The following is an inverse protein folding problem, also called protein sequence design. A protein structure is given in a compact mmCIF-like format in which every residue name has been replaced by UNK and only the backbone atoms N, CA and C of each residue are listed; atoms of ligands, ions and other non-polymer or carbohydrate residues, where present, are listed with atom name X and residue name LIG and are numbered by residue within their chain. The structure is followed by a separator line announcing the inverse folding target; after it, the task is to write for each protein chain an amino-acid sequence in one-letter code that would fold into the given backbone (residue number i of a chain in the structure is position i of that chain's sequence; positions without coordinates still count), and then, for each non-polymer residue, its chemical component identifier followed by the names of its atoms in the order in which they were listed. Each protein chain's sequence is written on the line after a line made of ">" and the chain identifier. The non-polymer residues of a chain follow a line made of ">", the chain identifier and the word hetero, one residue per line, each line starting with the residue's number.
data_IF_590059519946
#
_entry.id   IF_590059519946
#
_cell.length_a   1.000
_cell.length_b   1.000
_cell.length_c   1.000
_cell.angle_alpha   90.00
_cell.angle_beta   90.00
_cell.angle_gamma   90.00
#
_symmetry.space_group_name_H-M   'P 1'
#
loop_
_entity.id
_entity.type
_entity.pdbx_description
1 polymer ?
#
# COMPACT_ATOMS: atom_id res chain seq x y z
N UNK A 1 12.75 -6.23 -18.60
CA UNK A 1 13.55 -5.09 -17.11
C UNK A 1 13.86 -3.70 -18.01
N UNK A 2 13.39 -2.38 -16.99
CA UNK A 2 13.17 -1.29 -17.69
C UNK A 2 14.51 -0.60 -17.96
N UNK A 3 14.31 0.43 -18.79
CA UNK A 3 15.89 1.31 -19.59
C UNK A 3 16.79 1.50 -18.31
N UNK A 4 15.82 2.19 -16.95
CA UNK A 4 16.82 2.67 -15.88
C UNK A 4 17.40 1.58 -15.02
N UNK A 5 16.88 0.46 -15.18
CA UNK A 5 17.66 -0.87 -14.77
C UNK A 5 18.33 -1.34 -15.39
N UNK A 6 18.97 -1.21 -16.83
CA UNK A 6 19.17 -2.27 -17.30
C UNK A 6 20.64 -0.68 -17.61
N UNK A 7 20.82 0.42 -17.51
CA UNK A 7 22.08 1.24 -17.22
C UNK A 7 21.75 1.72 -15.57
N UNK A 8 21.58 1.02 -15.28
CA UNK A 8 22.31 1.33 -13.47
C UNK A 8 21.46 3.02 -13.02
N UNK A 9 20.28 3.53 -13.07
CA UNK A 9 20.06 4.93 -12.81
C UNK A 9 18.68 4.83 -11.98
N UNK A 10 17.66 3.81 -11.31
CA UNK A 10 16.53 3.38 -10.94
C UNK A 10 16.63 4.59 -9.65
N UNK A 11 17.93 4.75 -9.34
CA UNK A 11 17.72 5.81 -8.09
C UNK A 11 17.97 7.37 -8.29
N UNK A 12 18.25 7.07 -9.85
CA UNK A 12 18.41 8.68 -10.27
C UNK A 12 16.88 9.37 -10.31
N UNK A 13 16.39 10.54 -10.09
CA UNK A 13 15.04 11.25 -10.34
C UNK A 13 15.20 11.75 -11.34
N UNK A 14 15.30 11.56 -13.09
CA UNK A 14 15.63 12.11 -14.14
C UNK A 14 14.98 13.31 -14.23
N UNK A 15 13.65 13.07 -13.98
CA UNK A 15 12.56 14.26 -14.53
C UNK A 15 12.80 15.22 -13.50
N UNK A 16 13.24 15.12 -12.41
CA UNK A 16 13.30 16.05 -11.44
C UNK A 16 14.55 17.05 -12.25
N UNK A 17 15.93 16.64 -12.37
CA UNK A 17 17.17 17.27 -12.84
C UNK A 17 16.49 17.99 -14.04
N UNK A 18 16.11 17.38 -15.05
CA UNK A 18 15.22 18.13 -16.19
C UNK A 18 14.57 19.06 -15.53
N UNK A 19 13.47 18.90 -14.92
CA UNK A 19 12.85 20.09 -14.55
C UNK A 19 13.02 21.56 -13.46
N UNK A 20 15.03 21.12 -13.35
CA UNK A 20 15.44 21.87 -12.61
C UNK A 20 16.54 22.59 -13.81
N UNK A 21 16.70 22.07 -14.55
CA UNK A 21 17.56 22.43 -15.94
C UNK A 21 16.28 23.53 -16.99
N UNK A 22 15.32 23.29 -16.94
CA UNK A 22 14.12 23.94 -17.65
C UNK A 22 14.08 25.25 -16.43
N UNK A 23 13.57 24.67 -14.97
CA UNK A 23 13.73 26.43 -14.18
C UNK A 23 15.34 27.33 -14.44
N UNK A 24 16.11 26.48 -15.01
CA UNK A 24 17.26 27.21 -14.62
C UNK A 24 17.55 28.57 -15.97
N UNK A 25 16.90 27.54 -17.34
CA UNK A 25 16.52 28.42 -18.69
C UNK A 25 15.30 29.22 -18.94
N UNK A 26 14.40 29.06 -17.80
CA UNK A 26 13.09 30.04 -17.90
C UNK A 26 13.82 31.55 -16.74
N UNK A 27 14.88 30.90 -15.75
CA UNK A 27 15.31 32.42 -15.28
C UNK A 27 15.90 33.00 -15.51
N UNK A 28 16.99 32.45 -17.13
CA UNK A 28 17.57 33.08 -17.95
C UNK A 28 16.91 34.31 -18.47
N UNK A 29 15.51 34.03 -18.49
CA UNK A 29 14.58 34.76 -19.97
C UNK A 29 13.68 35.24 -19.19
N UNK A 30 13.27 35.29 -17.72
CA UNK A 30 12.28 35.56 -17.26
C UNK A 30 12.96 35.65 -15.26
N UNK A 31 13.88 36.50 -15.24
CA UNK A 31 14.01 36.80 -13.60
C UNK A 31 13.52 36.67 -12.29
N UNK A 32 12.24 37.22 -13.04
CA UNK A 32 11.16 37.43 -11.68
C UNK A 32 9.94 35.98 -11.33
N UNK A 33 10.11 35.48 -12.48
CA UNK A 33 9.05 34.19 -12.20
C UNK A 33 9.71 33.11 -11.14
N UNK A 34 8.43 33.41 -10.64
CA UNK A 34 8.46 32.29 -8.93
C UNK A 34 8.64 31.09 -9.18
N UNK A 35 9.21 30.24 -8.41
CA UNK A 35 9.66 28.69 -8.06
C UNK A 35 9.26 28.41 -7.04
N UNK A 36 8.12 27.47 -6.44
CA UNK A 36 8.12 27.00 -4.97
C UNK A 36 9.43 26.36 -4.72
N UNK A 37 9.56 26.30 -3.28
CA UNK A 37 10.76 25.40 -2.94
C UNK A 37 10.18 24.72 -2.56
N UNK A 38 11.17 23.06 -2.86
CA UNK A 38 10.65 21.75 -2.13
C UNK A 38 10.75 21.16 -1.01
N UNK A 39 10.34 21.34 -0.21
CA UNK A 39 10.44 20.82 1.05
C UNK A 39 10.07 19.27 1.27
N UNK A 40 11.41 18.37 1.79
CA UNK A 40 11.58 16.99 2.46
C UNK A 40 10.20 17.12 3.40
N UNK A 41 9.55 16.07 2.91
CA UNK A 41 8.94 15.25 3.84
C UNK A 41 8.12 13.76 4.02
N UNK A 42 8.38 13.37 5.15
CA UNK A 42 8.09 11.89 5.19
C UNK A 42 6.80 11.45 5.83
N UNK A 43 6.28 10.58 4.86
CA UNK A 43 4.58 10.36 5.24
C UNK A 43 5.22 8.93 5.34
N UNK A 44 5.42 7.61 6.28
CA UNK A 44 4.90 6.15 6.78
C UNK A 44 3.70 5.94 6.08
N UNK A 45 3.58 4.43 5.67
CA UNK A 45 3.09 3.82 4.64
C UNK A 45 2.66 2.26 5.32
N UNK A 46 1.88 1.83 5.68
CA UNK A 46 1.74 0.69 6.02
C UNK A 46 0.69 0.01 5.61
N UNK A 47 1.16 -1.43 4.98
CA UNK A 47 0.11 -2.59 3.91
C UNK A 47 -0.29 -3.39 5.40
N UNK A 48 -1.26 -3.56 4.92
CA UNK A 48 -1.76 -4.59 6.22
C UNK A 48 -2.28 -6.02 4.94
N UNK A 49 -1.62 -6.38 4.53
CA UNK A 49 -1.84 -8.05 3.53
C UNK A 49 -1.96 -9.14 4.93
N UNK A 50 -1.61 -8.92 5.68
CA UNK A 50 -1.98 -10.54 6.66
C UNK A 50 -2.23 -9.35 8.33
N UNK A 51 -3.55 -8.86 8.66
CA UNK A 51 -3.73 -8.51 10.16
C UNK A 51 -2.99 -9.44 11.43
N UNK A 52 -3.14 -10.57 11.11
CA UNK A 52 -2.38 -11.71 11.96
C UNK A 52 -1.54 -12.75 11.25
N UNK A 53 -0.75 -13.59 12.01
CA UNK A 53 0.15 -14.35 11.27
C UNK A 53 -1.06 -15.79 11.54
N UNK A 54 -1.58 -15.82 12.77
CA UNK A 54 -2.09 -17.15 13.41
C UNK A 54 -3.38 -17.09 13.59
N UNK A 55 -3.38 -15.79 14.85
CA UNK A 55 -4.77 -15.76 15.73
C UNK A 55 -6.14 -15.46 14.37
N UNK A 56 -6.99 -15.37 15.05
CA UNK A 56 -7.83 -15.26 14.40
C UNK A 56 -8.31 -16.19 12.93
N UNK A 57 -7.31 -16.90 12.33
CA UNK A 57 -7.35 -17.60 11.10
C UNK A 57 -8.48 -18.69 10.83
N UNK A 58 -8.44 -19.19 12.34
CA UNK A 58 -9.47 -20.13 12.53
C UNK A 58 -8.85 -21.48 12.05
N UNK A 59 -9.14 -23.03 13.32
CA UNK A 59 -8.18 -24.14 13.77
C UNK A 59 -7.89 -24.79 12.32
N UNK A 60 -8.41 -24.69 10.93
CA UNK A 60 -7.79 -25.70 9.95
C UNK A 60 -6.31 -24.91 9.69
N UNK A 61 -6.65 -23.81 9.16
CA UNK A 61 -5.41 -22.70 8.76
C UNK A 61 -4.19 -22.88 9.79
N UNK A 62 -4.56 -22.94 10.76
CA UNK A 62 -3.62 -23.68 12.05
C UNK A 62 -2.58 -24.65 12.07
N UNK A 63 -3.66 -25.76 11.78
CA UNK A 63 -3.39 -27.18 11.75
C UNK A 63 -2.62 -27.47 10.47
N UNK A 64 -2.62 -26.89 9.24
CA UNK A 64 -2.13 -26.89 8.23
C UNK A 64 -0.78 -26.52 8.32
N UNK A 65 -0.86 -25.08 8.93
CA UNK A 65 0.30 -24.22 9.43
C UNK A 65 1.87 -25.38 9.85
N UNK A 66 0.90 -26.15 10.72
CA UNK A 66 1.61 -27.57 12.34
C UNK A 66 2.73 -28.11 11.51
N UNK A 67 1.26 -28.85 10.53
CA UNK A 67 1.84 -29.89 9.80
C UNK A 67 2.45 -29.61 8.69
N UNK A 68 2.75 -28.73 7.77
CA UNK A 68 3.99 -27.92 7.02
C UNK A 68 5.21 -27.96 7.90
N UNK A 69 5.07 -27.95 8.68
CA UNK A 69 6.33 -27.11 9.80
C UNK A 69 6.92 -28.70 10.32
N UNK A 70 6.29 -29.51 10.63
CA UNK A 70 6.22 -30.95 10.62
C UNK A 70 6.30 -31.64 10.00
N UNK A 71 6.45 -31.52 8.60
CA UNK A 71 7.24 -31.96 7.41
C UNK A 71 8.42 -31.35 6.72
N UNK A 72 8.84 -30.55 7.74
CA UNK A 72 9.83 -29.96 7.53
C UNK A 72 11.08 -29.82 8.54
N UNK A 73 10.48 -31.05 9.18
CA UNK A 73 11.46 -30.91 10.86
C UNK A 73 11.47 -29.70 11.77
N UNK A 74 10.57 -29.02 11.15
CA UNK A 74 11.19 -27.53 12.05
C UNK A 74 10.11 -27.19 13.41
N UNK A 75 10.78 -28.37 14.35
CA UNK A 75 10.01 -28.14 15.91
C UNK A 75 9.87 -27.18 16.84
N UNK A 76 10.75 -26.11 17.09
CA UNK A 76 10.76 -24.73 16.84
C UNK A 76 9.59 -24.08 16.83
N UNK A 77 9.49 -24.03 15.49
CA UNK A 77 8.34 -23.53 14.72
C UNK A 77 6.73 -23.92 15.36
N UNK A 78 6.72 -25.43 15.23
CA UNK A 78 5.72 -26.11 15.93
C UNK A 78 5.25 -25.55 17.24
N UNK A 79 6.42 -25.21 18.17
CA UNK A 79 6.06 -24.78 19.37
C UNK A 79 5.76 -23.72 19.73
N UNK A 80 6.44 -22.74 19.10
CA UNK A 80 6.05 -21.23 18.80
C UNK A 80 4.60 -20.87 18.50
N UNK A 81 4.44 -21.62 17.39
CA UNK A 81 2.87 -21.67 17.01
C UNK A 81 1.80 -22.43 17.89
N UNK A 82 1.99 -23.38 18.83
CA UNK A 82 1.35 -23.77 19.80
C UNK A 82 1.15 -22.73 21.08
N UNK A 83 2.18 -22.21 21.49
CA UNK A 83 2.36 -20.97 22.34
C UNK A 83 1.64 -20.00 22.33
N UNK A 84 1.60 -19.35 20.39
CA UNK A 84 0.52 -18.27 20.15
C UNK A 84 -0.63 -18.40 20.21
N UNK A 85 -1.05 -20.06 19.67
CA UNK A 85 -2.55 -20.38 20.03
C UNK A 85 -3.21 -20.30 21.42
N UNK A 86 -2.39 -20.58 22.75
CA UNK A 86 -2.66 -20.57 23.86
C UNK A 86 -2.68 -19.25 24.61
N UNK A 87 -1.89 -18.23 23.50
CA UNK A 87 -2.13 -16.83 24.16
C UNK A 87 -0.91 -16.77 25.04
N UNK A 88 0.45 -17.49 25.47
CA UNK A 88 1.40 -17.92 25.49
C UNK A 88 3.10 -17.28 25.09
N UNK A 89 2.24 -16.76 23.90
CA UNK A 89 3.23 -16.03 23.27
C UNK A 89 2.63 -15.02 21.90
N UNK A 90 2.74 -13.59 22.22
CA UNK A 90 2.57 -13.13 21.05
C UNK A 90 2.29 -13.46 19.76
N UNK A 91 0.96 -13.11 18.63
CA UNK A 91 0.97 -12.97 17.29
C UNK A 91 2.28 -12.31 16.81
N UNK A 92 3.33 -12.76 15.89
CA UNK A 92 4.69 -11.80 15.55
C UNK A 92 4.06 -10.20 14.72
N UNK A 93 2.39 -10.67 13.80
CA UNK A 93 1.98 -9.49 13.48
C UNK A 93 0.91 -9.20 14.02
N UNK A 94 0.79 -9.07 14.90
CA UNK A 94 -0.48 -7.91 15.99
C UNK A 94 0.82 -7.48 17.11
N UNK A 95 1.69 -6.11 16.04
CA UNK A 95 2.36 -5.04 16.10
C UNK A 95 1.63 -3.78 16.67
N UNK A 96 0.52 -3.76 16.23
CA UNK A 96 -0.20 -2.50 16.15
C UNK A 96 0.04 -0.91 17.43
N UNK A 97 0.10 -1.88 18.50
CA UNK A 97 -0.28 -0.89 19.81
C UNK A 97 1.53 -0.45 19.58
N UNK A 98 2.45 -1.18 19.08
CA UNK A 98 4.01 -0.75 19.18
C UNK A 98 3.72 0.05 17.79
N UNK A 99 3.36 -0.08 17.07
CA UNK A 99 3.61 0.79 15.67
C UNK A 99 2.71 2.45 16.48
N UNK A 100 1.19 2.60 16.69
CA UNK A 100 0.60 3.46 17.40
C UNK A 100 1.42 4.13 18.34
N UNK A 101 2.41 3.55 18.97
CA UNK A 101 3.32 3.97 20.31
C UNK A 101 4.30 4.79 19.77
N UNK A 102 4.91 4.52 18.37
CA UNK A 102 5.88 4.72 17.77
C UNK A 102 5.78 5.91 16.88
N UNK A 103 4.71 5.54 16.27
CA UNK A 103 3.69 6.84 15.43
C UNK A 103 3.75 8.31 16.65
N UNK A 104 2.71 7.82 17.49
CA UNK A 104 2.56 9.11 18.64
C UNK A 104 4.04 9.61 19.18
N UNK A 105 5.36 8.88 19.48
CA UNK A 105 6.15 9.14 20.08
C UNK A 105 6.94 10.19 19.15
N UNK A 106 6.90 10.14 17.83
CA UNK A 106 7.49 10.84 16.83
C UNK A 106 6.25 11.65 16.06
N UNK A 107 4.87 12.02 16.59
CA UNK A 107 4.01 13.16 16.13
C UNK A 107 3.85 12.90 14.60
N UNK A 108 3.76 11.29 14.00
CA UNK A 108 3.67 11.06 12.61
C UNK A 108 2.30 10.29 12.39
N UNK A 109 2.11 10.71 11.24
CA UNK A 109 0.63 11.05 10.97
C UNK A 109 0.48 9.42 9.61
N UNK A 110 0.63 8.28 9.78
CA UNK A 110 0.90 7.36 8.55
C UNK A 110 -0.38 6.99 7.82
N UNK A 111 -0.13 6.34 6.73
CA UNK A 111 -1.33 5.76 6.25
C UNK A 111 -1.24 4.50 6.42
N UNK A 112 -2.58 4.09 6.33
CA UNK A 112 -2.79 1.99 6.66
C UNK A 112 -3.56 1.84 4.98
N UNK A 113 -3.13 0.93 4.54
CA UNK A 113 -3.79 0.02 3.44
C UNK A 113 -4.13 -0.71 3.98
N UNK A 114 -5.55 -1.41 3.52
CA UNK A 114 -5.98 -2.85 4.20
C UNK A 114 -6.08 -3.42 2.87
N UNK A 115 -5.94 -5.03 3.10
CA UNK A 115 -5.78 -6.01 2.17
C UNK A 115 -7.50 -6.77 2.87
N UNK A 116 -8.63 -6.13 1.92
CA UNK A 116 -9.56 -6.58 2.40
C UNK A 116 -10.60 -7.80 1.19
N UNK A 117 -9.65 -7.94 0.48
CA UNK A 117 -10.68 -9.10 -0.22
C UNK A 117 -10.59 -9.93 0.18
N UNK A 118 -11.48 -10.81 -0.79
CA UNK A 118 -11.70 -12.55 -0.44
C UNK A 118 -10.37 -13.69 -0.26
N UNK A 119 -10.75 -14.19 0.40
CA UNK A 119 -9.09 -15.33 0.49
C UNK A 119 -8.76 -15.40 -1.16
N UNK A 120 -7.74 -15.83 -1.52
CA UNK A 120 -7.26 -16.42 -2.77
C UNK A 120 -5.53 -16.77 -2.80
N UNK A 121 -5.20 -17.07 -3.47
CA UNK A 121 -3.39 -17.66 -3.61
C UNK A 121 -2.84 -16.79 -3.28
N UNK A 122 -2.14 -15.55 -3.39
CA UNK A 122 -1.63 -14.30 -3.11
C UNK A 122 -2.42 -13.63 -1.71
N UNK A 123 -3.61 -13.70 -2.03
CA UNK A 123 -4.67 -12.21 -0.75
C UNK A 123 -4.84 -13.69 0.60
N UNK A 124 -4.26 -13.11 1.54
CA UNK A 124 -4.41 -14.70 2.83
C UNK A 124 -4.50 -13.60 3.81
N UNK A 125 -4.91 -12.56 4.19
CA UNK A 125 -5.81 -12.07 5.26
C UNK A 125 -7.05 -12.66 5.55
N UNK A 126 -7.44 -12.09 6.62
CA UNK A 126 -8.68 -12.42 7.22
C UNK A 126 -9.87 -12.38 6.60
N UNK A 127 -11.35 -12.82 6.34
CA UNK A 127 -12.16 -12.28 6.33
C UNK A 127 -13.00 -11.35 6.61
N UNK A 128 -13.66 -10.52 5.74
CA UNK A 128 -14.05 -9.11 6.27
C UNK A 128 -14.60 -9.26 7.28
N UNK A 129 -15.90 -10.24 7.22
CA UNK A 129 -16.74 -10.44 7.90
C UNK A 129 -16.43 -10.82 9.84
N UNK A 130 -14.81 -11.17 9.82
CA UNK A 130 -13.86 -11.91 10.98
C UNK A 130 -13.99 -10.33 11.91
N UNK A 131 -15.16 -10.35 13.32
CA UNK A 131 -15.41 -9.28 14.41
C UNK A 131 -13.53 -9.41 14.77
N UNK A 132 -12.75 -10.20 14.85
CA UNK A 132 -11.37 -9.13 15.54
C UNK A 132 -10.85 -8.37 14.45
N UNK A 133 -10.95 -8.80 13.33
CA UNK A 133 -10.60 -7.88 11.71
C UNK A 133 -11.32 -6.84 11.94
N UNK A 134 -12.64 -6.91 12.00
CA UNK A 134 -13.61 -5.35 11.93
C UNK A 134 -12.80 -4.69 13.23
N UNK A 135 -12.68 -4.96 14.18
CA UNK A 135 -12.43 -4.39 15.46
C UNK A 135 -11.25 -3.29 15.21
N UNK A 136 -9.80 -4.32 14.38
CA UNK A 136 -8.52 -3.95 14.15
C UNK A 136 -8.86 -2.90 13.19
N UNK A 137 -9.39 -2.81 12.70
CA UNK A 137 -9.38 -1.61 11.09
C UNK A 137 -9.88 -0.75 11.54
N UNK A 138 -11.50 -0.49 12.87
CA UNK A 138 -11.98 0.15 13.78
C UNK A 138 -10.79 0.65 14.32
N UNK A 139 -10.07 0.10 15.19
CA UNK A 139 -8.93 0.70 16.15
C UNK A 139 -8.00 1.78 15.36
N UNK A 140 -7.59 1.33 13.84
CA UNK A 140 -6.51 1.66 12.84
C UNK A 140 -7.16 3.48 12.54
N UNK A 141 -8.97 3.13 11.89
CA UNK A 141 -9.39 4.39 11.41
C UNK A 141 -9.91 5.17 12.06
N UNK A 142 -10.17 5.07 13.45
CA UNK A 142 -9.82 6.06 14.94
C UNK A 142 -8.78 6.97 14.90
N UNK A 143 -7.50 6.44 14.69
CA UNK A 143 -6.62 6.94 15.02
C UNK A 143 -5.96 7.53 13.76
N UNK A 144 -6.15 6.68 12.56
CA UNK A 144 -4.92 7.13 11.20
C UNK A 144 -5.92 7.00 10.03
N UNK A 145 -5.76 7.67 8.84
CA UNK A 145 -6.16 7.60 7.40
C UNK A 145 -5.79 5.93 7.23
N UNK A 146 -7.19 5.40 6.56
CA UNK A 146 -7.27 4.16 5.81
C UNK A 146 -7.36 4.19 4.75
N UNK A 147 -6.71 3.63 3.68
CA UNK A 147 -7.20 3.14 2.46
C UNK A 147 -6.83 1.96 2.03
N UNK A 148 -7.51 1.89 0.74
CA UNK A 148 -7.54 0.60 0.31
C UNK A 148 -6.29 0.31 -0.30
N UNK A 149 -6.37 -1.52 0.39
CA UNK A 149 -4.91 -2.22 -0.30
C UNK A 149 -5.70 -3.32 -1.46
N UNK A 150 -5.90 -3.03 -2.78
CA UNK A 150 -6.89 -3.72 -3.83
C UNK A 150 -6.31 -4.83 -4.02
N UNK A 151 -6.99 -6.27 -3.95
CA UNK A 151 -6.13 -7.77 -3.82
C UNK A 151 -5.95 -7.87 -5.18
N UNK A 152 -4.81 -8.65 -5.41
CA UNK A 152 -3.98 -9.49 -6.46
C UNK A 152 -5.28 -9.21 -7.73
N UNK A 153 -6.04 -10.14 -7.53
CA UNK A 153 -7.28 -9.98 -8.47
C UNK A 153 -8.04 -9.12 -8.78
N UNK A 154 -8.23 -7.69 -8.13
CA UNK A 154 -9.12 -7.23 -8.84
C UNK A 154 -8.25 -6.47 -9.96
N UNK A 155 -6.91 -6.33 -10.15
CA UNK A 155 -6.03 -5.88 -11.06
C UNK A 155 -6.73 -6.17 -12.19
N UNK A 156 -7.30 -7.65 -12.45
CA UNK A 156 -7.96 -8.06 -13.90
C UNK A 156 -9.02 -7.56 -13.26
N UNK A 157 -10.19 -7.37 -12.00
CA UNK A 157 -11.74 -7.03 -12.12
C UNK A 157 -12.29 -5.73 -11.35
N UNK A 158 -12.23 -5.43 -12.15
CA UNK A 158 -12.96 -3.71 -11.64
C UNK A 158 -14.26 -3.99 -10.84
N UNK A 159 -15.03 -5.28 -10.68
CA UNK A 159 -16.18 -5.16 -9.73
C UNK A 159 -15.80 -5.73 -8.45
N UNK A 160 -13.84 -6.20 -8.27
CA UNK A 160 -13.62 -6.69 -6.88
C UNK A 160 -13.22 -5.30 -6.40
N UNK A 161 -12.59 -4.17 -6.78
CA UNK A 161 -12.40 -2.92 -6.37
C UNK A 161 -13.55 -2.09 -5.56
N UNK A 162 -14.57 -2.15 -6.34
CA UNK A 162 -16.10 -1.50 -5.79
C UNK A 162 -16.64 -2.19 -4.86
N UNK A 163 -16.37 -3.96 -4.81
CA UNK A 163 -16.88 -4.69 -3.15
C UNK A 163 -15.33 -4.34 -2.07
N UNK A 164 -14.38 -4.56 -2.50
CA UNK A 164 -13.25 -4.40 -1.15
C UNK A 164 -13.96 -2.82 -1.09
N UNK A 165 -13.79 -1.65 -1.83
CA UNK A 165 -13.96 -0.41 -1.37
C UNK A 165 -14.93 -0.55 -0.75
N UNK A 166 -16.15 -1.07 -0.79
CA UNK A 166 -17.60 -0.66 -0.29
C UNK A 166 -17.96 -1.61 0.92
N UNK A 167 -16.70 -1.92 1.46
CA UNK A 167 -17.26 -3.25 2.45
C UNK A 167 -15.79 -2.36 3.62
N UNK A 168 -14.90 -1.97 3.20
CA UNK A 168 -13.83 -1.32 4.32
C UNK A 168 -14.68 0.41 4.32
N UNK A 169 -14.97 1.06 3.58
CA UNK A 169 -16.25 2.14 3.80
C UNK A 169 -17.04 1.75 5.20
N UNK A 170 -18.06 0.92 4.69
CA UNK A 170 -19.10 -0.40 5.84
C UNK A 170 -18.06 -0.22 7.02
N UNK A 171 -17.34 -0.43 7.24
CA UNK A 171 -16.59 -1.26 8.60
C UNK A 171 -15.76 0.35 8.89
N UNK A 172 -15.33 0.97 8.67
CA UNK A 172 -14.81 2.31 9.06
C UNK A 172 -15.49 3.56 9.27
N UNK A 173 -16.37 3.73 8.50
CA UNK A 173 -17.71 4.64 8.41
C UNK A 173 -17.32 6.03 7.62
N UNK A 174 -16.27 5.57 6.81
CA UNK A 174 -14.89 7.04 6.09
C UNK A 174 -15.25 6.73 4.60
N UNK A 175 -15.13 7.86 3.99
CA UNK A 175 -14.82 7.56 2.29
C UNK A 175 -13.28 7.64 2.38
N UNK A 176 -13.46 6.26 1.60
CA UNK A 176 -11.84 5.63 0.70
C UNK A 176 -11.54 6.32 -0.44
N UNK A 177 -10.29 7.05 -0.21
CA UNK A 177 -10.27 8.00 -1.29
C UNK A 177 -8.88 7.67 -1.99
N UNK A 178 -8.18 6.83 -1.45
CA UNK A 178 -6.62 6.52 -1.72
C UNK A 178 -5.86 4.83 -1.43
N UNK A 179 -5.39 4.57 -3.07
CA UNK A 179 -5.30 3.14 -2.30
C UNK A 179 -3.90 2.87 -2.72
N UNK A 180 -3.09 1.70 -2.48
CA UNK A 180 -2.13 0.93 -3.15
C UNK A 180 -2.22 0.00 -3.71
N UNK A 181 -1.64 -0.83 -4.66
CA UNK A 181 -2.09 -2.26 -5.32
C UNK A 181 -1.18 -3.22 -4.43
N UNK A 182 -2.02 -4.45 -4.04
CA UNK A 182 -0.85 -5.62 -4.04
C UNK A 182 0.10 -5.78 -4.62
N UNK A 183 1.37 -6.38 -4.13
CA UNK A 183 2.80 -6.23 -5.10
C UNK A 183 3.01 -5.03 -5.83
N UNK A 184 2.46 -3.87 -5.69
CA UNK A 184 2.50 -2.62 -6.75
C UNK A 184 2.41 -2.79 -8.15
N UNK A 185 1.37 -4.14 -8.44
CA UNK A 185 0.84 -4.56 -10.01
C UNK A 185 0.50 -3.14 -10.58
N UNK A 186 0.87 -2.89 -11.52
CA UNK A 186 0.17 -1.84 -12.21
C UNK A 186 0.43 -2.16 -13.60
N UNK A 187 -1.28 -2.18 -14.17
CA UNK A 187 -1.23 -2.16 -15.92
C UNK A 187 -1.92 -0.60 -16.06
N UNK A 188 -0.96 -0.28 -16.72
CA UNK A 188 -1.52 1.38 -17.10
C UNK A 188 -1.79 1.29 -18.59
N UNK A 189 -2.59 2.14 -18.91
CA UNK A 189 -3.48 3.15 -17.98
C UNK A 189 -4.63 2.14 -17.15
N UNK A 190 -5.42 1.00 -17.42
CA UNK A 190 -6.15 0.29 -17.15
C UNK A 190 -6.42 0.41 -15.40
N UNK A 191 -5.27 0.24 -14.75
CA UNK A 191 -5.46 0.35 -13.05
C UNK A 191 -5.84 1.68 -12.72
N UNK A 192 -5.21 2.55 -13.22
CA UNK A 192 -5.50 3.81 -13.00
C UNK A 192 -6.81 4.57 -13.20
N UNK A 193 -7.39 3.86 -14.47
CA UNK A 193 -8.62 4.90 -14.86
C UNK A 193 -9.56 3.42 -13.94
N UNK A 194 -9.29 2.24 -13.70
CA UNK A 194 -10.50 1.30 -12.39
C UNK A 194 -10.51 2.87 -11.63
N UNK A 195 -9.50 3.15 -10.49
CA UNK A 195 -8.86 3.86 -9.58
C UNK A 195 -9.61 4.98 -9.74
N UNK A 196 -9.62 5.73 -10.41
CA UNK A 196 -10.52 7.06 -10.93
C UNK A 196 -12.38 6.88 -11.07
N UNK A 197 -12.46 5.79 -11.74
CA UNK A 197 -13.86 5.62 -12.32
C UNK A 197 -14.74 4.77 -10.86
N UNK A 198 -13.66 4.55 -9.36
CA UNK A 198 -13.98 4.16 -8.48
C UNK A 198 -13.91 4.93 -7.80
N UNK A 199 -13.86 6.41 -7.74
CA UNK A 199 -13.51 7.69 -6.40
C UNK A 199 -12.23 7.82 -6.07
N UNK A 200 -11.42 7.03 -6.56
CA UNK A 200 -9.71 6.93 -5.73
C UNK A 200 -8.97 8.60 -6.63
N UNK A 201 -8.67 9.15 -5.74
CA UNK A 201 -7.98 10.75 -5.90
C UNK A 201 -6.40 10.52 -5.61
N UNK A 202 -5.74 8.95 -4.76
CA UNK A 202 -4.59 9.02 -4.57
C UNK A 202 -4.05 7.40 -4.99
N UNK A 203 -2.35 7.70 -5.38
CA UNK A 203 -2.54 6.13 -5.60
C UNK A 203 -1.16 6.07 -4.70
N UNK A 204 0.07 5.14 -4.39
CA UNK A 204 1.00 5.13 -3.40
C UNK A 204 1.78 3.70 -4.37
N UNK A 205 1.20 3.51 -5.44
CA UNK A 205 1.88 2.14 -6.30
C UNK A 205 3.13 2.31 -7.43
N UNK A 206 3.43 3.43 -7.68
CA UNK A 206 4.45 3.83 -8.49
C UNK A 206 5.74 3.77 -8.20
N UNK A 207 6.20 2.63 -7.43
CA UNK A 207 7.36 2.12 -6.99
C UNK A 207 8.00 0.61 -7.66
N UNK A 208 8.92 -0.18 -7.25
CA UNK A 208 9.43 -1.06 -7.46
C UNK A 208 9.20 -2.08 -6.45
N UNK A 209 8.42 -3.46 -6.87
CA UNK A 209 8.63 -4.37 -5.40
C UNK A 209 9.80 -5.00 -4.63
N UNK A 210 10.85 -4.93 -5.25
CA UNK A 210 11.88 -5.41 -5.30
C UNK A 210 13.11 -4.64 -5.04
N UNK A 211 13.19 -3.38 -5.65
CA UNK A 211 14.73 -2.26 -5.03
C UNK A 211 14.08 -0.94 -5.22
N UNK A 212 15.02 -0.71 -4.61
CA UNK A 212 14.36 1.35 -4.24
C UNK A 212 14.71 2.11 -5.74
N UNK A 213 13.90 2.37 -6.02
CA UNK A 213 14.24 3.71 -6.69
C UNK A 213 12.83 4.55 -7.39
N UNK A 214 13.04 5.59 -8.19
CA UNK A 214 11.90 5.93 -8.97
C UNK A 214 11.53 5.90 -10.63
N UNK A 215 10.62 4.57 -10.10
CA UNK A 215 9.66 4.04 -11.11
C UNK A 215 9.31 4.96 -12.50
N UNK A 216 8.96 6.19 -11.80
CA UNK A 216 8.63 7.23 -12.78
C UNK A 216 9.70 8.39 -13.05
N UNK A 217 10.70 7.92 -12.69
CA UNK A 217 11.73 8.84 -13.00
C UNK A 217 11.89 10.30 -12.13
N UNK A 218 11.04 9.93 -10.76
CA UNK A 218 10.22 11.56 -10.47
C UNK A 218 9.89 11.34 -8.80
N UNK A 219 10.89 12.07 -8.07
CA UNK A 219 10.47 11.96 -6.72
C UNK A 219 9.32 13.06 -5.88
N UNK A 220 8.42 13.53 -7.03
CA UNK A 220 7.33 14.67 -6.22
C UNK A 220 6.31 13.79 -6.83
N UNK A 221 5.04 14.15 -6.01
CA UNK A 221 3.68 13.76 -6.84
C UNK A 221 3.53 14.12 -8.01
N UNK A 222 2.76 13.33 -8.28
CA UNK A 222 2.07 14.21 -9.90
C UNK A 222 0.68 13.68 -10.32
N UNK A 223 -0.04 14.41 -11.25
CA UNK A 223 -1.39 13.92 -11.34
C UNK A 223 -1.41 13.13 -13.24
N UNK A 224 -1.54 12.14 -12.90
CA UNK A 224 -1.34 11.17 -13.72
C UNK A 224 -2.10 11.63 -14.99
N UNK A 225 -1.12 11.61 -15.91
CA UNK A 225 -1.56 11.87 -17.63
C UNK A 225 -2.05 10.86 -18.53
N UNK A 226 -3.38 10.84 -18.71
CA UNK A 226 -4.26 9.76 -19.55
C UNK A 226 -3.58 10.40 -21.30
N UNK A 227 -2.83 9.67 -21.44
CA UNK A 227 -1.99 9.85 -23.31
C UNK A 227 -3.11 9.34 -24.32
N UNK A 228 -4.38 8.28 -23.89
CA UNK A 228 -4.86 7.67 -25.06
C UNK A 228 -5.79 8.69 -25.12
N UNK A 229 -6.60 9.98 -24.32
CA UNK A 229 -7.45 10.66 -24.16
C UNK A 229 -6.83 12.24 -23.67
N UNK A 230 -5.64 12.26 -23.90
CA UNK A 230 -4.55 13.65 -23.86
C UNK A 230 -5.19 14.87 -23.01
N UNK A 231 -5.67 14.14 -21.93
CA UNK A 231 -5.88 14.98 -20.54
C UNK A 231 -4.92 14.70 -19.57
N UNK A 232 -4.99 15.27 -18.54
CA UNK A 232 -4.67 15.35 -17.39
C UNK A 232 -5.86 15.02 -16.17
N UNK A 233 -5.51 13.59 -15.25
CA UNK A 233 -6.46 13.51 -14.62
C UNK A 233 -6.03 13.97 -12.72
N UNK A 234 -7.57 13.59 -12.42
CA UNK A 234 -7.44 14.23 -11.00
C UNK A 234 -6.84 12.85 -9.83
N UNK A 235 -6.02 11.85 -10.30
CA UNK A 235 -5.21 10.80 -9.77
C UNK A 235 -3.88 11.44 -9.55
N UNK A 236 -3.84 11.97 -8.33
CA UNK A 236 -2.47 11.90 -7.76
C UNK A 236 -1.46 10.80 -7.45
N UNK A 237 -0.71 11.18 -8.11
CA UNK A 237 0.18 9.60 -7.84
C UNK A 237 1.60 9.78 -7.41
N UNK A 238 1.39 8.91 -6.39
CA UNK A 238 2.37 9.18 -5.20
C UNK A 238 3.60 7.41 -5.56
N UNK A 239 5.48 8.75 -6.07
CA UNK A 239 6.02 7.58 -6.73
C UNK A 239 7.12 7.02 -5.68
#
# INVERSE_FOLDING_TARGET
>A
RSIAKRNHFLQIPVVNHYAELVKKKLLEHFPNIFFPELKYSFLPTIDIDNAYAYKHKGCSRMLYSILNSAFKLKFEDIERKIKICFGTEPDPYDSYDKQFEIHKKHGLNPLYFILIGDLGKFDRNLNHNNPHFIDLIKKIAYRYRVGLHPSYESNNNTKLIIKEKERLEKITKQHIDFSRQHFLKLKLPETYHNLIANGIKEDFSMGYSKENGFRASICCPFYFYDLKNEQMTDLLVHP
#
